data_IF_784870662601
#
_entry.id   IF_784870662601
#
_cell.length_a   1.000
_cell.length_b   1.000
_cell.length_c   1.000
_cell.angle_alpha   90.00
_cell.angle_beta   90.00
_cell.angle_gamma   90.00
#
_symmetry.space_group_name_H-M   'P 1'
#
loop_
_entity.id
_entity.type
_entity.pdbx_description
1 polymer ?
#
# COMPACT_ATOMS: atom_id res chain seq x y z
N UNK A 1 -0.88 -4.41 3.03
CA UNK A 1 -2.11 -3.01 3.05
C UNK A 1 -0.80 -1.91 3.11
N UNK A 2 -1.38 -0.57 2.56
CA UNK A 2 -0.69 0.75 2.51
C UNK A 2 -1.36 1.32 2.87
N UNK A 3 -0.62 2.32 4.29
CA UNK A 3 -1.34 3.59 4.42
C UNK A 3 0.07 4.64 4.11
N UNK A 4 -0.18 5.64 3.83
CA UNK A 4 0.52 6.70 3.35
C UNK A 4 0.05 7.83 5.00
N UNK A 5 1.54 8.36 5.14
CA UNK A 5 1.94 9.18 6.19
C UNK A 5 2.59 10.38 5.98
N UNK A 6 2.25 10.92 6.62
CA UNK A 6 3.12 12.38 7.00
C UNK A 6 4.68 12.43 6.84
N UNK A 7 5.59 12.90 7.36
CA UNK A 7 6.80 13.41 7.91
C UNK A 7 6.38 14.37 9.18
N UNK A 8 5.56 15.38 9.06
CA UNK A 8 5.33 15.50 10.39
C UNK A 8 4.41 15.09 11.56
N UNK A 9 3.76 13.91 10.61
CA UNK A 9 2.82 12.87 11.86
C UNK A 9 3.73 12.50 13.43
N UNK A 10 2.90 12.71 14.47
CA UNK A 10 3.18 12.45 15.69
C UNK A 10 3.07 11.02 15.83
N UNK A 11 4.05 10.57 17.00
CA UNK A 11 3.95 9.16 17.14
C UNK A 11 2.11 9.24 17.46
N UNK A 12 1.43 9.86 18.40
CA UNK A 12 0.03 9.51 18.42
C UNK A 12 -0.53 9.59 17.35
N UNK A 13 -0.53 10.62 16.30
CA UNK A 13 -0.80 10.56 15.08
C UNK A 13 -0.83 8.96 13.93
N UNK A 14 0.60 8.79 14.06
CA UNK A 14 0.28 7.06 13.61
C UNK A 14 -0.13 6.43 14.33
N UNK A 15 0.01 5.74 15.60
CA UNK A 15 -0.66 5.41 16.44
C UNK A 15 -2.09 5.21 15.96
N UNK A 16 -2.98 6.28 16.08
CA UNK A 16 -4.45 6.23 15.43
C UNK A 16 -4.74 5.94 14.33
N UNK A 17 -3.85 6.08 13.57
CA UNK A 17 -3.76 5.37 11.81
C UNK A 17 -4.05 4.05 11.93
N UNK A 18 -2.78 3.59 12.29
CA UNK A 18 -2.84 2.04 12.55
C UNK A 18 -3.68 1.16 13.10
N UNK A 19 -4.19 1.77 14.45
CA UNK A 19 -5.53 1.24 14.99
C UNK A 19 -6.70 1.17 13.89
N UNK A 20 -7.30 2.72 13.58
CA UNK A 20 -8.24 3.04 12.46
C UNK A 20 -8.29 1.98 11.11
N UNK A 21 -6.75 1.78 10.84
CA UNK A 21 -6.67 0.87 9.48
C UNK A 21 -6.03 -0.58 9.77
N UNK A 22 -5.21 -0.77 10.30
CA UNK A 22 -4.93 -2.15 11.00
C UNK A 22 -5.78 -2.97 11.70
N UNK A 23 -5.60 -2.26 13.09
CA UNK A 23 -5.71 -2.99 14.10
C UNK A 23 -7.55 -3.23 14.00
N UNK A 24 -8.00 -2.22 13.89
CA UNK A 24 -9.56 -2.72 13.46
C UNK A 24 -10.38 -3.49 12.59
N UNK A 25 -9.55 -3.73 11.28
CA UNK A 25 -9.42 -4.77 10.50
C UNK A 25 -9.03 -5.85 10.25
N UNK A 26 -7.53 -6.44 11.22
CA UNK A 26 -6.90 -7.72 11.43
C UNK A 26 -7.21 -8.02 12.95
N UNK A 27 -7.43 -7.15 13.80
CA UNK A 27 -7.31 -7.15 14.90
C UNK A 27 -5.77 -7.14 16.01
N UNK A 28 -5.43 -7.60 16.99
CA UNK A 28 -4.45 -7.08 17.58
C UNK A 28 -2.91 -7.81 17.09
N UNK A 29 -1.96 -7.58 16.56
CA UNK A 29 -0.67 -8.18 16.33
C UNK A 29 0.18 -9.43 17.67
N UNK A 30 0.24 -10.14 17.31
CA UNK A 30 0.91 -10.81 18.18
C UNK A 30 2.27 -10.08 18.84
N UNK A 31 3.61 -10.04 17.23
CA UNK A 31 4.54 -9.18 16.87
C UNK A 31 4.38 -7.88 16.20
N UNK A 32 5.16 -7.14 16.55
CA UNK A 32 5.45 -5.65 15.25
C UNK A 32 7.04 -5.90 14.66
N UNK A 33 7.13 -5.74 14.05
CA UNK A 33 8.81 -5.85 13.12
C UNK A 33 8.49 -4.21 12.34
N UNK A 34 9.09 -3.69 13.30
CA UNK A 34 9.44 -2.12 12.68
C UNK A 34 11.27 -1.65 12.49
N UNK A 35 10.91 -0.54 11.12
CA UNK A 35 12.35 0.03 11.91
C UNK A 35 12.34 1.26 12.67
N UNK A 36 13.71 1.80 13.06
CA UNK A 36 13.49 2.43 14.53
C UNK A 36 13.34 4.03 14.48
N UNK A 37 12.36 4.04 13.44
CA UNK A 37 11.53 5.54 13.40
C UNK A 37 11.23 5.72 14.66
N UNK A 38 11.47 6.96 14.88
CA UNK A 38 11.39 7.75 16.59
C UNK A 38 9.85 7.65 17.06
N UNK A 39 8.48 7.81 16.13
CA UNK A 39 7.53 7.05 16.02
C UNK A 39 6.82 6.04 16.81
N UNK A 40 7.97 4.48 15.88
CA UNK A 40 7.41 3.54 16.74
C UNK A 40 8.73 3.02 18.22
N UNK A 41 9.40 3.97 18.35
CA UNK A 41 10.68 3.66 19.34
C UNK A 41 9.79 4.55 20.53
N UNK A 42 8.91 5.25 20.30
CA UNK A 42 8.19 6.16 21.28
C UNK A 42 7.95 5.70 22.24
N UNK A 43 7.92 6.59 23.42
CA UNK A 43 7.49 6.25 24.80
C UNK A 43 5.81 5.66 24.90
N UNK A 44 5.36 6.24 24.35
CA UNK A 44 3.75 6.19 23.76
C UNK A 44 3.66 4.99 23.16
N UNK A 45 4.30 4.47 21.95
CA UNK A 45 3.62 3.10 21.52
C UNK A 45 4.77 1.98 21.82
N UNK A 46 5.19 2.42 22.66
CA UNK A 46 5.99 1.08 23.55
C UNK A 46 5.23 0.46 25.05
N UNK A 47 4.37 1.86 25.30
CA UNK A 47 3.73 1.97 26.32
C UNK A 47 2.68 0.89 25.81
N UNK A 48 2.41 2.10 24.58
CA UNK A 48 0.23 0.98 24.25
C UNK A 48 0.81 -0.55 23.67
N UNK A 49 1.81 -1.08 23.29
CA UNK A 49 2.26 -2.00 22.59
C UNK A 49 2.74 -3.30 23.78
N UNK A 50 3.30 -2.96 25.16
CA UNK A 50 3.12 -3.39 26.46
C UNK A 50 2.12 -3.63 26.59
N UNK A 51 1.11 -2.80 27.05
CA UNK A 51 -0.49 -3.07 26.97
C UNK A 51 -1.32 -4.23 26.55
N UNK A 52 -1.28 -4.11 25.41
CA UNK A 52 -1.52 -4.91 24.79
C UNK A 52 -1.40 -6.62 24.34
N UNK A 53 0.06 -6.74 24.79
CA UNK A 53 0.73 -7.81 24.77
C UNK A 53 1.55 -7.91 23.62
N UNK A 54 1.99 -7.19 22.63
CA UNK A 54 1.95 -7.03 21.31
C UNK A 54 3.95 -7.14 21.52
N UNK A 55 4.21 -7.43 21.21
CA UNK A 55 5.98 -7.97 21.52
C UNK A 55 6.86 -6.98 19.79
N UNK A 56 7.28 -6.01 20.23
CA UNK A 56 7.24 -4.79 19.72
C UNK A 56 9.46 -5.72 19.45
N UNK A 57 9.70 -5.75 17.98
CA UNK A 57 11.17 -5.85 17.69
C UNK A 57 11.56 -4.53 16.84
N UNK A 58 13.04 -4.19 16.46
CA UNK A 58 13.14 -3.30 15.84
C UNK A 58 14.36 -4.01 15.05
N UNK A 59 14.17 -3.71 13.39
CA UNK A 59 15.75 -3.93 12.78
C UNK A 59 16.48 -2.99 12.67
N UNK A 60 17.66 -2.81 12.38
CA UNK A 60 18.62 -1.47 12.59
C UNK A 60 18.51 -1.66 10.50
N UNK A 61 18.15 0.10 10.83
CA UNK A 61 18.26 0.38 9.41
C UNK A 61 19.29 0.22 8.52
N UNK A 62 18.58 -0.49 7.46
CA UNK A 62 19.89 -1.32 5.94
C UNK A 62 20.35 -2.14 6.57
N UNK A 63 19.39 -3.34 6.66
CA UNK A 63 20.43 -4.78 6.44
C UNK A 63 20.01 -5.69 5.38
N UNK A 64 20.63 -4.93 4.16
CA UNK A 64 20.05 -5.29 2.59
C UNK A 64 20.68 -6.84 2.14
N UNK A 65 20.85 -7.44 3.64
CA UNK A 65 21.35 -8.95 3.49
C UNK A 65 20.05 -10.17 3.78
N UNK A 66 19.00 -9.74 4.18
CA UNK A 66 17.05 -10.81 4.16
C UNK A 66 16.76 -9.41 3.25
N UNK A 67 16.11 -10.38 1.76
CA UNK A 67 14.68 -9.64 1.31
C UNK A 67 13.64 -9.98 2.23
N UNK A 68 13.67 -9.08 3.00
CA UNK A 68 12.55 -9.13 3.76
C UNK A 68 10.89 -9.27 2.96
N UNK A 69 9.99 -9.37 3.40
CA UNK A 69 9.04 -9.66 2.68
C UNK A 69 8.11 -8.07 2.82
N UNK A 70 8.70 -7.32 3.71
CA UNK A 70 8.53 -5.88 3.84
C UNK A 70 9.08 -5.25 2.96
N UNK A 71 10.03 -5.39 2.71
CA UNK A 71 10.73 -4.56 1.86
C UNK A 71 10.67 -4.88 0.28
N UNK A 72 10.34 -6.16 0.00
CA UNK A 72 10.13 -6.52 -1.28
C UNK A 72 9.22 -5.89 -1.73
N UNK A 73 8.06 -5.89 -0.83
CA UNK A 73 6.66 -4.93 -0.78
C UNK A 73 6.88 -3.53 -0.79
N UNK A 74 8.07 -2.98 -0.35
CA UNK A 74 8.16 -1.21 -0.30
C UNK A 74 8.37 -0.94 -1.71
N UNK A 75 9.93 -2.13 -2.05
CA UNK A 75 10.23 -1.83 -3.49
C UNK A 75 9.31 -1.88 -4.84
N UNK A 76 8.38 -2.78 -4.55
CA UNK A 76 7.12 -2.70 -5.51
C UNK A 76 6.40 -1.94 -5.70
N UNK A 77 6.19 -1.53 -4.70
CA UNK A 77 5.12 -0.12 -4.54
C UNK A 77 6.00 1.09 -4.73
N UNK A 78 7.45 1.59 -4.66
CA UNK A 78 7.89 2.52 -5.01
C UNK A 78 7.92 2.36 -6.83
N UNK A 79 7.99 1.04 -7.40
CA UNK A 79 8.02 0.79 -8.72
C UNK A 79 6.31 1.01 -9.50
N UNK A 80 5.70 1.17 -8.81
CA UNK A 80 4.25 0.74 -8.78
C UNK A 80 4.12 2.64 -9.17
N UNK A 81 4.63 3.41 -7.86
CA UNK A 81 4.58 4.62 -7.77
C UNK A 81 5.22 5.47 -8.71
N UNK A 82 6.43 5.38 -8.97
CA UNK A 82 7.52 5.49 -10.43
C UNK A 82 6.44 5.23 -11.59
N UNK A 83 5.86 4.16 -12.61
CA UNK A 83 5.05 3.85 -12.99
C UNK A 83 4.00 4.96 -13.41
N UNK A 84 3.16 4.64 -12.76
CA UNK A 84 2.18 5.98 -12.16
C UNK A 84 2.86 7.62 -12.70
N UNK A 85 3.46 7.50 -11.96
CA UNK A 85 4.05 9.39 -12.22
C UNK A 85 4.52 9.39 -13.60
N UNK A 86 4.77 8.31 -14.16
CA UNK A 86 5.54 8.59 -15.58
C UNK A 86 4.23 8.38 -16.98
N UNK A 87 3.37 7.59 -16.53
CA UNK A 87 2.06 7.35 -17.36
C UNK A 87 1.02 7.34 -16.79
N UNK A 88 0.60 8.24 -16.07
CA UNK A 88 -0.37 7.67 -15.11
C UNK A 88 -1.31 8.78 -15.53
N UNK A 89 -2.06 9.47 -15.12
CA UNK A 89 -3.43 10.74 -15.69
C UNK A 89 -3.05 11.76 -14.70
N UNK A 90 -2.76 12.80 -15.50
CA UNK A 90 -2.07 14.02 -15.20
C UNK A 90 -3.69 14.67 -14.53
N UNK A 91 -3.17 15.36 -13.34
CA UNK A 91 -3.93 16.23 -12.72
C UNK A 91 -4.07 17.80 -12.80
N UNK A 92 -4.67 18.50 -12.77
CA UNK A 92 -4.95 20.22 -13.14
C UNK A 92 -4.82 20.70 -11.18
N UNK A 93 -3.81 20.98 -10.92
CA UNK A 93 -3.83 21.82 -9.39
C UNK A 93 -3.45 23.64 -9.91
N UNK A 94 -3.49 23.99 -8.86
CA UNK A 94 -3.33 25.50 -8.78
C UNK A 94 -2.11 25.82 -9.22
N UNK A 95 -1.27 25.11 -9.10
CA UNK A 95 0.72 25.55 -9.73
C UNK A 95 0.99 24.79 -11.03
N UNK A 96 -0.14 24.02 -11.59
CA UNK A 96 0.55 23.16 -12.85
C UNK A 96 -0.33 21.87 -13.18
N UNK A 97 0.23 21.07 -13.99
CA UNK A 97 -0.44 19.48 -13.90
C UNK A 97 0.59 18.67 -12.92
N UNK A 98 0.22 17.80 -11.91
CA UNK A 98 0.46 17.49 -11.19
C UNK A 98 0.58 15.50 -11.23
N UNK A 99 1.00 14.61 -10.63
CA UNK A 99 0.40 13.15 -10.32
C UNK A 99 0.46 12.99 -9.01
N UNK A 100 -1.01 13.10 -8.51
CA UNK A 100 -1.39 13.01 -7.32
C UNK A 100 -1.40 11.41 -6.79
N UNK A 101 -0.24 10.71 -6.95
CA UNK A 101 -0.07 9.51 -6.12
C UNK A 101 -0.88 8.77 -4.66
N UNK A 102 -0.52 10.03 -3.96
CA UNK A 102 -1.24 9.65 -2.60
C UNK A 102 -2.86 8.89 -2.60
N UNK A 103 -3.37 9.96 -3.62
CA UNK A 103 -5.19 9.73 -3.95
C UNK A 103 -4.81 8.09 -4.45
N UNK A 104 -4.15 7.88 -4.85
CA UNK A 104 -4.53 6.84 -6.23
C UNK A 104 -3.78 5.38 -4.98
N UNK A 105 -3.04 5.81 -3.52
CA UNK A 105 -2.40 4.36 -2.98
C UNK A 105 -3.37 3.54 -3.18
N UNK A 106 -4.94 3.36 -2.69
CA UNK A 106 -6.02 2.46 -2.30
C UNK A 106 -6.37 1.63 -4.12
N UNK A 107 -5.72 2.61 -5.37
CA UNK A 107 -5.92 1.48 -6.58
C UNK A 107 -4.41 0.96 -6.57
N UNK A 108 -3.13 1.34 -6.26
CA UNK A 108 -2.13 0.74 -6.55
C UNK A 108 -2.14 -0.34 -4.83
N UNK A 109 -2.61 -0.22 -4.42
CA UNK A 109 -2.66 -1.52 -2.89
C UNK A 109 -3.54 -2.12 -3.68
N UNK A 110 -4.66 -2.08 -4.34
CA UNK A 110 -5.64 -3.61 -5.03
C UNK A 110 -4.94 -3.79 -6.31
N UNK A 111 -4.50 -3.36 -6.91
CA UNK A 111 -3.06 -3.66 -8.01
C UNK A 111 -2.15 -4.73 -7.17
N UNK A 112 -1.33 -4.60 -6.41
CA UNK A 112 -0.83 -5.11 -5.99
C UNK A 112 -1.21 -6.36 -4.97
N UNK A 113 -2.51 -6.55 -4.59
CA UNK A 113 -2.85 -7.21 -3.72
C UNK A 113 -3.47 -8.47 -4.99
N UNK A 114 -3.61 -7.90 -6.36
CA UNK A 114 -4.01 -8.98 -7.44
C UNK A 114 -3.17 -9.28 -8.47
N UNK A 115 -2.02 -8.70 -8.61
CA UNK A 115 -0.52 -9.18 -9.06
C UNK A 115 0.06 -10.76 -8.49
N UNK A 116 0.35 -11.29 -9.47
CA UNK A 116 0.88 -12.19 -9.42
C UNK A 116 2.32 -12.90 -8.73
N UNK A 117 2.43 -13.04 -7.56
CA UNK A 117 4.00 -12.52 -7.69
C UNK A 117 4.78 -14.23 -7.88
N UNK A 118 5.90 -13.60 -8.37
CA UNK A 118 6.97 -14.59 -9.17
C UNK A 118 7.51 -15.94 -7.91
N UNK A 119 7.51 -15.33 -6.89
CA UNK A 119 8.23 -16.25 -5.85
C UNK A 119 7.29 -17.30 -5.33
N UNK A 120 5.64 -17.25 -5.37
CA UNK A 120 4.84 -17.93 -4.76
C UNK A 120 3.58 -18.50 -5.61
N UNK A 121 3.15 -18.00 -7.07
CA UNK A 121 2.74 -18.43 -8.06
C UNK A 121 1.35 -18.12 -8.26
N UNK A 122 0.99 -17.24 -6.62
CA UNK A 122 -0.18 -16.86 -6.71
C UNK A 122 -0.55 -15.25 -6.20
N UNK A 123 -1.70 -14.45 -6.00
CA UNK A 123 -1.85 -13.40 -5.81
C UNK A 123 -1.38 -12.89 -3.83
N UNK A 124 -0.87 -11.70 -3.72
CA UNK A 124 -1.14 -11.54 -1.81
C UNK A 124 -2.79 -11.69 -1.40
N UNK A 125 -3.84 -11.36 -2.16
CA UNK A 125 -4.94 -11.62 -1.68
C UNK A 125 -5.67 -12.92 -1.59
N UNK A 126 -5.37 -13.73 -2.50
CA UNK A 126 -5.49 -14.96 -2.71
C UNK A 126 -4.82 -15.87 -0.88
N UNK A 127 -3.35 -15.23 -0.44
CA UNK A 127 -2.74 -16.16 0.44
C UNK A 127 -3.50 -15.62 1.77
N UNK A 128 -3.52 -14.01 1.66
CA UNK A 128 -3.89 -13.85 2.71
C UNK A 128 -5.27 -13.56 3.37
N UNK A 129 -6.21 -13.80 2.17
CA UNK A 129 -7.83 -14.09 2.42
C UNK A 129 -8.19 -14.95 2.11
N UNK A 130 -7.83 -15.77 1.00
CA UNK A 130 -8.44 -17.50 0.85
C UNK A 130 -8.76 -17.21 -0.83
N UNK A 131 -9.40 -15.81 -1.40
CA UNK A 131 -9.79 -15.54 -2.63
C UNK A 131 -9.54 -14.07 -3.40
N UNK A 132 -9.56 -14.65 -4.73
CA UNK A 132 -8.99 -13.30 -5.58
C UNK A 132 -10.07 -12.17 -5.68
N UNK A 133 -9.74 -11.05 -5.54
CA UNK A 133 -10.66 -9.99 -5.74
C UNK A 133 -10.78 -9.37 -6.79
N UNK A 134 -12.18 -9.76 -7.09
CA UNK A 134 -12.64 -8.93 -8.07
C UNK A 134 -12.53 -7.86 -8.74
N UNK A 135 -11.36 -7.53 -9.73
CA UNK A 135 -10.60 -5.92 -10.20
C UNK A 135 -12.62 -5.68 -11.34
N UNK A 136 -11.67 -4.67 -11.80
CA UNK A 136 -12.41 -4.02 -12.97
C UNK A 136 -12.41 -4.73 -13.65
N UNK A 137 -10.76 -5.19 -14.52
CA UNK A 137 -10.37 -5.88 -15.91
C UNK A 137 -11.32 -7.57 -15.89
N UNK A 138 -11.61 -7.52 -14.48
CA UNK A 138 -12.55 -9.52 -14.39
C UNK A 138 -13.70 -9.39 -15.13
N UNK A 139 -14.23 -7.80 -14.95
CA UNK A 139 -15.88 -7.16 -15.11
C UNK A 139 -15.94 -6.62 -15.99
N UNK A 140 -15.04 -5.70 -16.74
CA UNK A 140 -15.31 -4.36 -18.02
C UNK A 140 -15.98 -5.66 -19.42
N UNK A 141 -17.17 -4.86 -18.93
CA UNK A 141 -17.65 -5.27 -20.27
C UNK A 141 -17.27 -4.56 -21.72
N UNK A 142 -16.46 -5.63 -22.08
CA UNK A 142 -16.22 -5.10 -23.61
C UNK A 142 -17.00 -4.21 -24.71
N UNK A 143 -18.21 -4.83 -24.38
CA UNK A 143 -18.72 -4.04 -25.86
C UNK A 143 -19.78 -3.09 -25.23
N UNK A 144 -19.09 -1.91 -24.16
CA UNK A 144 -19.69 -0.45 -23.59
C UNK A 144 -19.50 0.49 -25.25
N UNK A 145 -20.49 1.01 -25.74
CA UNK A 145 -20.60 1.86 -26.98
C UNK A 145 -20.11 2.71 -26.47
N UNK A 146 -20.57 3.05 -25.28
CA UNK A 146 -19.97 4.50 -24.83
C UNK A 146 -19.81 5.38 -23.47
N UNK A 147 -18.46 5.16 -23.61
CA UNK A 147 -17.45 5.49 -22.41
C UNK A 147 -16.69 6.41 -22.64
N UNK A 148 -17.28 7.28 -21.11
CA UNK A 148 -16.85 8.84 -20.99
C UNK A 148 -15.36 8.56 -21.15
N UNK A 149 -14.85 9.75 -21.43
CA UNK A 149 -12.99 9.81 -21.72
C UNK A 149 -12.75 9.62 -20.56
N UNK A 150 -12.99 10.49 -19.47
CA UNK A 150 -12.40 10.22 -17.70
C UNK A 150 -12.10 8.42 -17.29
N UNK A 151 -13.00 7.72 -17.63
CA UNK A 151 -13.10 6.60 -17.15
C UNK A 151 -12.15 5.67 -18.24
N UNK A 152 -11.44 5.94 -19.19
CA UNK A 152 -10.81 5.25 -20.24
C UNK A 152 -9.15 5.51 -19.92
N UNK A 153 -9.23 6.89 -19.84
CA UNK A 153 -7.93 7.23 -18.78
C UNK A 153 -7.82 6.47 -17.80
N UNK A 154 -8.38 6.13 -16.92
CA UNK A 154 -8.62 5.47 -15.23
C UNK A 154 -8.09 4.10 -16.14
N UNK A 155 -8.95 3.32 -16.43
CA UNK A 155 -8.48 1.76 -17.05
C UNK A 155 -6.72 1.60 -17.48
N UNK A 156 -6.48 2.88 -18.37
CA UNK A 156 -5.11 2.52 -19.29
C UNK A 156 -4.37 2.68 -18.11
N UNK A 157 -4.15 3.71 -16.95
CA UNK A 157 -3.70 3.38 -15.66
C UNK A 157 -3.46 2.22 -14.81
N UNK A 158 -4.61 1.14 -14.72
CA UNK A 158 -4.64 0.75 -14.02
C UNK A 158 -4.15 -0.67 -15.04
N UNK A 159 -4.48 -0.71 -15.77
CA UNK A 159 -3.43 -1.83 -17.05
C UNK A 159 -2.10 -1.14 -17.24
N UNK A 160 -1.74 -0.53 -17.41
CA UNK A 160 -0.16 0.06 -16.70
C UNK A 160 0.76 -0.30 -15.94
N UNK A 161 -0.09 -0.07 -15.03
CA UNK A 161 0.31 -0.39 -13.39
C UNK A 161 0.22 -1.87 -12.55
N UNK A 162 -0.30 -2.75 -14.18
CA UNK A 162 -0.12 -3.76 -13.40
C UNK A 162 1.30 -5.10 -14.01
N UNK A 163 1.73 -4.52 -14.97
CA UNK A 163 2.76 -4.98 -16.05
C UNK A 163 4.92 -4.94 -14.58
N UNK A 164 4.33 -5.05 -13.32
CA UNK A 164 5.63 -4.52 -12.97
C UNK A 164 6.94 -5.60 -12.99
#
# INVERSE_FOLDING_TARGET
MFLPCHKDDTAMDTAIMIWNKAISHTGLFQNIISCRDPKFTSALWTKLHNLFGTKLSFIKAYHPQTDGPAERMIQALEEMIRRFCAYGPEFKASDGFTHDWFTFIPALELAYKTSIHSSTGKTPAMLEEGWNTRIPDDTLKKDLVDIHPAASSFRLMLDKARHH
#
